data_IF_586301751192
#
_entry.id   IF_586301751192
#
_cell.length_a   1.000
_cell.length_b   1.000
_cell.length_c   1.000
_cell.angle_alpha   90.00
_cell.angle_beta   90.00
_cell.angle_gamma   90.00
#
_symmetry.space_group_name_H-M   'P 1'
#
loop_
_entity.id
_entity.type
_entity.pdbx_description
1 polymer ?
#
# COMPACT_ATOMS: atom_id res chain seq x y z
N UNK A 1 -7.82 16.72 18.08
CA UNK A 1 -7.54 15.65 17.48
C UNK A 1 -6.06 14.99 17.76
N UNK A 2 -5.77 13.87 18.46
CA UNK A 2 -4.77 13.62 18.34
C UNK A 2 -4.09 13.32 17.01
N UNK A 3 -2.51 13.83 16.05
CA UNK A 3 -2.35 13.38 15.37
C UNK A 3 -2.13 11.59 15.38
N UNK A 4 -2.28 11.39 14.13
CA UNK A 4 -1.69 10.02 13.81
C UNK A 4 -0.44 9.75 13.59
N UNK A 5 -0.20 8.89 14.25
CA UNK A 5 0.93 8.82 14.47
C UNK A 5 1.85 7.42 13.35
N UNK A 6 2.26 7.90 12.19
CA UNK A 6 2.49 7.17 11.01
C UNK A 6 3.57 5.90 11.19
N UNK A 7 4.47 6.53 12.45
CA UNK A 7 5.81 5.72 12.19
C UNK A 7 5.36 4.84 13.12
N UNK A 8 4.29 4.70 14.50
CA UNK A 8 3.57 3.30 14.88
C UNK A 8 3.01 2.58 13.87
N UNK A 9 2.27 3.61 13.12
CA UNK A 9 1.26 2.73 12.26
C UNK A 9 1.83 1.29 11.30
N UNK A 10 3.05 2.14 10.36
CA UNK A 10 3.84 1.42 9.94
C UNK A 10 5.15 0.53 10.21
N UNK A 11 5.62 0.23 11.47
CA UNK A 11 5.95 -0.37 12.32
C UNK A 11 4.96 -1.67 12.87
N UNK A 12 3.41 -1.17 12.96
CA UNK A 12 2.61 -2.36 13.19
C UNK A 12 2.38 -2.99 12.20
N UNK A 13 2.26 -2.39 11.58
CA UNK A 13 1.40 -3.09 9.82
C UNK A 13 2.96 -4.16 9.61
N UNK A 14 4.25 -3.83 9.25
CA UNK A 14 5.05 -4.52 9.54
C UNK A 14 5.16 -5.91 10.16
N UNK A 15 5.07 -5.64 11.51
CA UNK A 15 5.30 -6.49 12.15
C UNK A 15 4.28 -7.35 12.15
N UNK A 16 2.37 -7.27 11.76
CA UNK A 16 1.94 -8.00 11.25
C UNK A 16 1.86 -8.62 10.06
N UNK A 17 2.73 -7.77 9.07
CA UNK A 17 3.53 -8.83 7.57
C UNK A 17 4.73 -9.79 7.99
N UNK A 18 5.51 -9.50 8.43
CA UNK A 18 6.11 -10.65 9.20
C UNK A 18 5.89 -11.90 9.78
N UNK A 19 4.36 -11.51 10.56
CA UNK A 19 4.26 -13.00 11.54
C UNK A 19 3.04 -13.62 10.28
N UNK A 20 2.66 -12.61 9.14
CA UNK A 20 1.83 -13.48 8.03
C UNK A 20 2.86 -14.64 7.51
N UNK A 21 3.95 -13.83 6.93
CA UNK A 21 4.98 -14.57 6.10
C UNK A 21 5.24 -15.92 6.80
N UNK A 22 5.63 -15.65 8.42
CA UNK A 22 6.01 -16.90 8.77
C UNK A 22 4.90 -17.94 9.22
N UNK A 23 3.90 -17.24 9.27
CA UNK A 23 2.51 -18.29 9.32
C UNK A 23 2.06 -19.05 8.37
N UNK A 24 2.20 -18.13 6.89
CA UNK A 24 2.35 -19.10 5.30
C UNK A 24 3.32 -20.40 5.19
N UNK A 25 4.89 -19.64 5.55
CA UNK A 25 6.16 -21.13 6.17
C UNK A 25 5.08 -22.23 6.69
N UNK A 26 4.46 -22.19 8.10
CA UNK A 26 3.59 -23.06 8.98
C UNK A 26 2.49 -23.60 8.33
N UNK A 27 1.70 -23.11 6.79
CA UNK A 27 0.85 -23.43 6.95
C UNK A 27 -0.49 -23.31 7.08
N UNK A 28 0.14 -22.20 8.39
CA UNK A 28 -1.14 -21.90 9.14
C UNK A 28 -2.29 -20.99 8.71
N UNK A 29 -3.62 -20.95 8.40
CA UNK A 29 -3.84 -20.56 7.19
C UNK A 29 -5.36 -19.55 7.79
N UNK A 30 -5.55 -20.52 9.52
CA UNK A 30 -6.58 -19.82 10.36
C UNK A 30 -6.00 -18.47 10.84
N UNK A 31 -4.66 -18.56 11.46
CA UNK A 31 -4.19 -17.04 12.01
C UNK A 31 -3.97 -16.36 10.82
N UNK A 32 -3.28 -16.89 9.81
CA UNK A 32 -2.78 -16.25 8.32
C UNK A 32 -4.39 -14.89 8.30
N UNK A 33 -5.23 -15.47 8.39
CA UNK A 33 -7.23 -14.81 8.37
C UNK A 33 -6.74 -13.61 9.08
N UNK A 34 -6.74 -13.81 10.65
CA UNK A 34 -6.74 -13.31 11.54
C UNK A 34 -5.62 -12.25 11.54
N UNK A 35 -4.16 -12.33 10.90
CA UNK A 35 -3.55 -11.32 10.88
C UNK A 35 -3.94 -10.35 9.61
N UNK A 36 -4.17 -10.70 8.67
CA UNK A 36 -4.58 -10.09 7.58
C UNK A 36 -5.93 -9.05 7.87
N UNK A 37 -6.73 -9.34 8.62
CA UNK A 37 -7.82 -8.67 9.13
C UNK A 37 -7.00 -7.64 9.81
N UNK A 38 -6.10 -7.72 10.46
CA UNK A 38 -5.34 -6.57 11.31
C UNK A 38 -4.38 -5.92 10.14
N UNK A 39 -4.00 -6.38 9.06
CA UNK A 39 -2.90 -5.22 8.08
C UNK A 39 -4.21 -4.54 7.70
N UNK A 40 -5.36 -5.24 7.13
CA UNK A 40 -6.38 -4.45 6.43
C UNK A 40 -7.05 -3.34 7.08
N UNK A 41 -7.08 -3.06 8.31
CA UNK A 41 -7.31 -2.05 9.30
C UNK A 41 -6.37 -1.04 9.53
N UNK A 42 -5.08 -1.67 9.16
CA UNK A 42 -3.94 -0.77 9.26
C UNK A 42 -3.91 0.53 8.03
N UNK A 43 -3.86 -0.61 6.78
CA UNK A 43 -4.51 0.04 5.56
C UNK A 43 -5.35 1.13 5.15
N UNK A 44 -6.15 0.80 5.84
CA UNK A 44 -7.41 1.69 5.92
C UNK A 44 -7.22 2.84 6.15
N UNK A 45 -6.66 2.90 7.55
CA UNK A 45 -6.40 3.98 7.97
C UNK A 45 -4.92 5.29 7.42
N UNK A 46 -4.06 4.05 7.42
CA UNK A 46 -2.72 4.82 6.45
C UNK A 46 -3.20 5.48 5.42
N UNK A 47 -4.27 4.60 4.51
CA UNK A 47 -4.90 4.96 3.01
C UNK A 47 -5.78 6.20 3.53
N UNK A 48 -6.77 6.38 4.72
CA UNK A 48 -7.18 7.77 4.80
C UNK A 48 -6.27 9.01 4.78
N UNK A 49 -5.42 8.85 5.49
CA UNK A 49 -3.98 9.78 5.62
C UNK A 49 -3.15 10.51 4.29
N UNK A 50 -3.24 8.98 3.53
CA UNK A 50 -2.96 9.45 1.74
C UNK A 50 -3.66 10.25 1.15
N UNK A 51 -5.11 9.77 1.13
CA UNK A 51 -6.21 10.57 0.90
C UNK A 51 -6.54 12.17 1.20
N UNK A 52 -5.92 12.37 2.27
CA UNK A 52 -5.72 13.81 3.14
C UNK A 52 -4.79 14.42 2.82
N UNK A 53 -3.31 14.21 2.83
CA UNK A 53 -2.23 14.40 1.70
C UNK A 53 -2.24 14.33 0.67
N UNK A 54 -2.91 14.30 -0.33
CA UNK A 54 -2.64 13.57 -1.50
C UNK A 54 -2.66 15.63 -2.30
N UNK A 55 -2.51 15.91 -3.07
CA UNK A 55 -2.87 16.45 -3.83
C UNK A 55 -4.10 16.29 -4.80
N UNK A 56 -4.82 16.96 -5.30
CA UNK A 56 -6.16 16.52 -6.48
C UNK A 56 -5.53 16.29 -7.85
N UNK A 57 -4.61 16.20 -8.39
CA UNK A 57 -4.65 15.07 -9.18
C UNK A 57 -4.38 13.95 -8.78
N UNK A 58 -3.83 13.43 -7.49
CA UNK A 58 -3.66 11.99 -7.49
C UNK A 58 -4.71 11.39 -6.90
N UNK A 59 -5.31 12.68 -5.78
CA UNK A 59 -6.95 11.97 -5.27
C UNK A 59 -7.91 11.17 -6.81
N UNK A 60 -7.37 11.30 -7.93
CA UNK A 60 -8.33 11.36 -9.07
C UNK A 60 -7.68 9.93 -9.41
N UNK A 61 -6.74 9.76 -8.98
CA UNK A 61 -6.20 8.49 -9.73
C UNK A 61 -6.38 7.30 -8.77
N UNK A 62 -6.12 7.51 -7.27
CA UNK A 62 -6.84 6.47 -6.46
C UNK A 62 -7.80 5.99 -6.48
N UNK A 63 -8.10 4.76 -6.28
CA UNK A 63 -8.94 4.05 -5.76
C UNK A 63 -10.22 4.45 -4.78
N UNK A 64 -11.79 3.79 -4.78
CA UNK A 64 -12.12 4.52 -3.57
C UNK A 64 -11.70 3.31 -2.27
N UNK A 65 -11.29 2.35 -2.17
CA UNK A 65 -11.00 1.47 -1.21
C UNK A 65 -9.29 0.81 -1.22
N UNK A 66 -8.71 0.66 -0.73
CA UNK A 66 -7.45 0.28 -0.38
C UNK A 66 -7.28 -1.38 -1.15
N UNK A 67 -7.82 -1.93 -0.87
CA UNK A 67 -8.48 -3.11 -1.38
C UNK A 67 -7.80 -3.32 -2.66
N UNK A 68 -7.94 -2.14 -3.25
CA UNK A 68 -7.84 -2.05 -4.85
C UNK A 68 -6.69 -2.00 -4.89
N UNK A 69 -5.76 -1.88 -3.93
CA UNK A 69 -4.21 -1.77 -4.26
C UNK A 69 -3.61 -2.62 -3.58
N UNK A 70 -2.36 -3.09 -4.38
CA UNK A 70 -1.66 -3.91 -3.85
C UNK A 70 -0.58 -2.91 -2.57
N UNK A 71 -0.09 -3.52 -1.03
CA UNK A 71 0.75 -2.80 -0.25
C UNK A 71 1.85 -3.02 -0.02
N UNK A 72 2.97 -2.55 0.02
CA UNK A 72 4.59 -2.67 0.74
C UNK A 72 4.65 -2.04 1.41
N UNK A 73 5.65 -2.27 2.27
CA UNK A 73 6.77 -1.66 3.19
C UNK A 73 8.15 -1.46 3.11
N UNK A 74 8.42 -0.76 2.97
CA UNK A 74 10.13 -0.47 2.82
C UNK A 74 10.70 0.29 4.02
N UNK A 75 11.31 -0.93 5.23
CA UNK A 75 11.71 -0.68 6.75
C UNK A 75 12.70 0.58 6.84
N UNK A 76 13.58 0.85 5.82
CA UNK A 76 14.76 1.72 6.42
C UNK A 76 14.66 2.79 5.68
N UNK A 77 13.60 3.27 5.05
CA UNK A 77 12.79 4.57 4.23
C UNK A 77 11.88 4.97 5.25
N UNK A 78 11.38 3.88 5.87
CA UNK A 78 9.79 4.06 6.50
C UNK A 78 9.07 4.39 5.64
N UNK A 79 8.45 3.79 4.42
CA UNK A 79 8.52 4.08 3.24
C UNK A 79 7.20 3.13 2.96
N UNK A 80 5.41 3.01 3.04
CA UNK A 80 4.72 2.89 2.68
C UNK A 80 4.05 2.97 0.83
N UNK A 81 3.95 1.92 0.52
CA UNK A 81 3.86 1.75 -1.15
C UNK A 81 2.23 1.43 -1.49
N UNK A 82 1.56 1.83 -2.02
CA UNK A 82 0.60 1.46 -3.01
C UNK A 82 0.77 1.69 -3.99
N UNK A 83 0.43 0.00 -4.93
CA UNK A 83 0.93 -0.06 -6.42
C UNK A 83 -0.74 -0.51 -7.14
N UNK A 84 -0.71 0.01 -7.83
CA UNK A 84 -2.10 0.15 -8.36
C UNK A 84 -1.12 -0.35 -10.35
N UNK A 85 -2.20 -0.53 -10.89
CA UNK A 85 -1.97 -0.43 -12.69
C UNK A 85 -2.52 1.05 -13.12
N UNK A 86 -1.40 1.41 -14.29
CA UNK A 86 -1.53 2.74 -14.21
C UNK A 86 -2.87 3.10 -14.97
N UNK A 87 -3.52 3.88 -14.66
CA UNK A 87 -5.07 4.29 -14.60
C UNK A 87 -4.86 5.27 -16.06
N UNK A 88 -4.19 5.23 -16.50
CA UNK A 88 -3.82 6.59 -17.91
C UNK A 88 -3.66 4.98 -19.21
N UNK A 89 -3.22 3.50 -19.05
CA UNK A 89 -3.58 2.39 -19.70
C UNK A 89 -4.80 1.91 -20.12
N UNK A 90 -5.02 1.94 -21.54
CA UNK A 90 -6.33 1.60 -22.39
C UNK A 90 -5.78 -0.11 -22.06
N UNK A 91 -6.81 -0.90 -21.20
CA UNK A 91 -6.56 -2.54 -20.90
C UNK A 91 -7.69 -2.78 -22.25
N UNK A 92 -8.09 -1.90 -22.95
CA UNK A 92 -8.87 -2.52 -24.15
C UNK A 92 -8.20 -2.69 -25.44
N UNK A 93 -7.19 -2.17 -25.78
CA UNK A 93 -6.18 -2.75 -26.16
C UNK A 93 -5.11 -4.04 -26.23
N UNK A 94 -5.43 -4.85 -27.17
CA UNK A 94 -4.27 -5.79 -26.54
C UNK A 94 -2.56 -5.94 -26.62
N UNK A 95 -2.41 -4.74 -27.39
CA UNK A 95 -0.71 -4.64 -27.59
C UNK A 95 -0.47 -3.62 -26.58
N UNK A 96 -1.45 -3.17 -25.15
CA UNK A 96 -0.37 -1.97 -24.50
C UNK A 96 0.40 -3.01 -23.30
N UNK A 97 1.42 -2.63 -22.49
CA UNK A 97 2.11 -3.77 -21.70
C UNK A 97 1.42 -2.75 -20.34
N UNK A 98 1.00 -3.93 -19.54
CA UNK A 98 0.73 -3.11 -18.22
C UNK A 98 1.85 -2.95 -17.52
N UNK A 99 1.64 -1.78 -17.48
CA UNK A 99 2.28 -0.46 -16.46
C UNK A 99 2.07 -0.46 -14.87
N UNK A 100 2.62 -0.57 -14.06
CA UNK A 100 2.54 0.12 -12.59
C UNK A 100 2.68 1.31 -11.97
N UNK A 101 2.59 1.39 -11.55
CA UNK A 101 2.29 3.51 -10.98
C UNK A 101 2.55 2.65 -9.26
N UNK A 102 3.18 3.33 -8.47
CA UNK A 102 3.38 2.91 -6.94
C UNK A 102 3.19 4.66 -6.27
N UNK A 103 2.47 5.12 -5.30
CA UNK A 103 1.99 6.03 -4.49
C UNK A 103 2.97 6.05 -3.49
N UNK A 104 4.46 6.20 -3.16
CA UNK A 104 5.15 6.23 -1.73
C UNK A 104 4.84 7.53 -1.02
N UNK A 105 4.32 7.26 0.04
CA UNK A 105 3.92 7.34 1.55
C UNK A 105 4.68 7.32 2.43
N UNK A 106 5.19 8.66 3.12
CA UNK A 106 6.27 8.36 3.94
C UNK A 106 5.27 8.60 5.49
N UNK A 107 6.36 8.54 6.53
CA UNK A 107 6.04 9.24 8.48
C UNK A 107 5.80 10.60 7.93
N UNK A 108 6.12 11.39 7.28
CA UNK A 108 6.40 12.82 7.51
C UNK A 108 5.20 13.40 6.43
N UNK A 109 4.23 12.37 5.90
CA UNK A 109 2.93 12.56 5.33
C UNK A 109 3.46 13.34 3.73
N UNK A 110 4.69 13.00 3.38
CA UNK A 110 5.06 13.33 2.15
C UNK A 110 4.88 12.09 1.07
N UNK A 111 4.29 12.55 -0.04
CA UNK A 111 3.55 11.71 -0.98
C UNK A 111 4.57 12.24 -2.76
N UNK A 112 5.00 10.58 -3.13
CA UNK A 112 5.78 10.17 -4.20
C UNK A 112 5.01 9.34 -5.27
N UNK A 113 4.83 9.74 -6.64
CA UNK A 113 4.38 8.91 -7.33
C UNK A 113 5.80 8.51 -8.33
N UNK A 114 5.72 6.61 -8.05
CA UNK A 114 6.81 6.35 -8.84
C UNK A 114 6.04 5.28 -10.05
N UNK A 115 6.67 6.52 -11.44
CA UNK A 115 5.98 5.70 -12.58
C UNK A 115 6.99 4.87 -12.73
N UNK A 116 5.79 3.90 -14.10
CA UNK A 116 7.24 2.35 -14.28
C UNK A 116 7.76 1.98 -13.26
N UNK A 117 6.42 1.43 -12.13
CA UNK A 117 6.85 0.83 -11.12
C UNK A 117 7.67 -0.89 -11.30
N UNK A 118 8.45 -0.98 -10.95
CA UNK A 118 9.16 -2.80 -11.18
C UNK A 118 9.14 -3.61 -9.90
N UNK A 119 8.29 -4.09 -9.97
CA UNK A 119 8.93 -5.33 -8.97
C UNK A 119 10.04 -6.17 -9.16
N UNK A 120 10.93 -6.36 -8.70
CA UNK A 120 12.44 -6.82 -8.72
C UNK A 120 12.29 -7.93 -7.74
N UNK A 121 12.20 -9.42 -8.23
CA UNK A 121 12.24 -11.05 -7.92
C UNK A 121 13.30 -10.85 -6.89
#
# INVERSE_FOLDING_TARGET
MAEVDLNKLFLEWHELNKKTEKYFGEFNFSKIKELRKGQNKLEDKIYSEVKKSASEPIKKILPDEVGELEVGYEVNGSIFYFVMIDPSIDLDDDDEEIRLIAIAFDENRKIEIINDFKIED
#
